data_IF_960339800501
#
_entry.id   IF_960339800501
#
_cell.length_a   1.000
_cell.length_b   1.000
_cell.length_c   1.000
_cell.angle_alpha   90.00
_cell.angle_beta   90.00
_cell.angle_gamma   90.00
#
_symmetry.space_group_name_H-M   'P 1'
#
loop_
_entity.id
_entity.type
_entity.pdbx_description
1 polymer ?
#
# COMPACT_ATOMS: atom_id res chain seq x y z
N UNK A 1 5.45 -6.86 10.58
CA UNK A 1 6.12 -5.30 11.13
C UNK A 1 8.22 -5.64 10.74
N UNK A 2 8.46 -6.41 11.13
CA UNK A 2 10.21 -6.46 10.92
C UNK A 2 10.59 -6.07 9.33
N UNK A 3 9.88 -6.73 8.68
CA UNK A 3 10.32 -6.54 6.75
C UNK A 3 9.89 -4.86 6.83
N UNK A 4 8.81 -3.99 7.16
CA UNK A 4 8.91 -2.37 6.84
C UNK A 4 9.66 -1.72 7.60
N UNK A 5 10.09 -2.22 8.88
CA UNK A 5 11.66 -1.61 9.52
C UNK A 5 12.99 -1.67 8.57
N UNK A 6 13.27 -2.97 8.37
CA UNK A 6 13.96 -3.32 7.09
C UNK A 6 14.22 -2.53 6.09
N UNK A 7 13.00 -1.97 4.97
CA UNK A 7 12.60 -1.25 3.80
C UNK A 7 12.95 0.14 4.47
N UNK A 8 12.44 0.91 5.47
CA UNK A 8 13.05 2.10 6.17
C UNK A 8 14.41 2.54 6.06
N UNK A 9 14.85 1.07 6.89
CA UNK A 9 16.70 1.13 6.86
C UNK A 9 17.80 1.28 5.67
N UNK A 10 16.98 0.61 4.41
CA UNK A 10 17.66 0.61 2.89
C UNK A 10 17.34 2.08 2.40
N UNK A 11 16.26 2.86 2.72
CA UNK A 11 15.47 3.90 1.96
C UNK A 11 16.47 5.16 2.48
N UNK A 12 16.71 4.69 3.61
CA UNK A 12 17.52 6.08 4.95
C UNK A 12 18.91 5.84 3.84
N UNK A 13 19.43 4.44 3.59
CA UNK A 13 21.02 4.32 3.16
C UNK A 13 21.22 5.05 1.63
N UNK A 14 20.15 4.96 1.14
CA UNK A 14 20.39 5.25 -0.21
C UNK A 14 20.11 7.07 -0.38
N UNK A 15 19.13 7.57 0.51
CA UNK A 15 18.96 9.00 1.03
C UNK A 15 20.20 9.46 0.76
N UNK A 16 21.33 9.07 1.70
CA UNK A 16 22.38 9.37 2.21
C UNK A 16 23.56 9.37 1.64
N UNK A 17 23.34 8.37 0.61
CA UNK A 17 24.72 8.61 -0.39
C UNK A 17 24.68 9.34 -1.73
N UNK A 18 23.23 10.22 -1.63
CA UNK A 18 22.77 10.71 -2.81
C UNK A 18 23.25 12.20 -2.38
N UNK A 19 23.68 12.49 -1.10
CA UNK A 19 24.01 13.34 -0.21
C UNK A 19 25.44 13.95 -0.65
N UNK A 20 26.01 12.26 -0.30
CA UNK A 20 28.04 12.53 -0.37
C UNK A 20 28.05 12.51 -1.61
N UNK A 21 27.70 12.34 -2.47
CA UNK A 21 28.38 11.72 -3.77
C UNK A 21 27.82 13.33 -4.99
N UNK A 22 27.73 14.34 -4.10
CA UNK A 22 27.45 15.76 -4.03
C UNK A 22 28.80 16.57 -3.86
N UNK A 23 29.52 16.27 -3.09
CA UNK A 23 30.71 16.45 -2.25
C UNK A 23 32.13 16.02 -3.00
N UNK A 24 32.28 15.64 -4.26
CA UNK A 24 33.98 16.17 -4.35
C UNK A 24 34.10 16.63 -5.72
N UNK A 25 34.34 17.92 -6.06
CA UNK A 25 35.57 18.08 -6.94
C UNK A 25 36.23 19.27 -6.10
N UNK A 26 37.35 18.66 -6.48
CA UNK A 26 38.60 20.20 -5.51
C UNK A 26 38.54 21.39 -6.40
N UNK A 27 38.29 22.41 -5.76
CA UNK A 27 38.44 23.86 -6.37
C UNK A 27 39.72 23.80 -7.40
N UNK A 28 39.52 24.46 -8.42
CA UNK A 28 39.97 25.54 -9.58
C UNK A 28 39.07 25.97 -10.43
N UNK A 29 39.53 27.31 -10.45
CA UNK A 29 38.83 28.23 -10.61
C UNK A 29 38.23 28.09 -12.03
N UNK A 30 36.74 28.96 -12.30
CA UNK A 30 36.55 29.30 -12.89
C UNK A 30 34.83 29.54 -12.97
N UNK A 31 34.51 30.90 -13.59
CA UNK A 31 33.60 31.77 -13.03
C UNK A 31 32.48 32.10 -13.91
N UNK A 32 31.27 31.13 -14.00
CA UNK A 32 29.73 31.05 -14.33
C UNK A 32 28.99 30.29 -13.72
N UNK A 33 27.78 30.95 -14.17
CA UNK A 33 26.83 31.51 -13.37
C UNK A 33 25.66 30.78 -12.00
N UNK A 34 25.41 31.72 -11.39
CA UNK A 34 24.47 31.29 -9.90
C UNK A 34 23.46 30.51 -10.84
N UNK A 35 23.51 29.49 -10.34
CA UNK A 35 22.02 28.48 -10.61
C UNK A 35 20.28 28.70 -9.57
N UNK A 36 19.93 29.41 -10.96
CA UNK A 36 18.27 30.07 -10.06
C UNK A 36 17.77 29.50 -9.53
N UNK A 37 17.87 28.94 -8.45
CA UNK A 37 16.72 28.31 -7.91
C UNK A 37 15.20 28.48 -7.79
N UNK A 38 14.93 28.50 -9.53
CA UNK A 38 13.64 27.99 -9.89
C UNK A 38 13.18 26.86 -9.12
N UNK A 39 12.76 27.05 -8.12
CA UNK A 39 11.80 25.66 -7.17
C UNK A 39 10.63 25.60 -8.19
N UNK A 40 11.47 24.69 -9.08
CA UNK A 40 9.76 23.48 -10.10
C UNK A 40 9.75 22.47 -9.09
N UNK A 41 8.91 23.02 -8.29
CA UNK A 41 7.94 22.26 -7.67
C UNK A 41 7.64 21.39 -9.18
N UNK A 42 8.15 20.42 -9.65
CA UNK A 42 7.79 19.06 -9.84
C UNK A 42 7.50 18.23 -9.09
N UNK A 43 6.00 18.31 -9.12
CA UNK A 43 4.98 17.41 -8.42
C UNK A 43 5.38 16.06 -9.24
N UNK A 44 6.38 15.52 -8.57
CA UNK A 44 6.35 14.17 -8.99
C UNK A 44 5.53 13.32 -8.29
N UNK A 45 4.17 13.75 -9.51
CA UNK A 45 3.11 12.59 -9.97
C UNK A 45 4.22 11.27 -9.64
N UNK A 46 3.99 10.83 -8.67
CA UNK A 46 4.50 9.36 -7.91
C UNK A 46 3.36 8.43 -8.97
N UNK A 47 4.13 8.07 -9.92
CA UNK A 47 3.32 7.13 -10.64
C UNK A 47 2.97 6.25 -10.08
N UNK A 48 1.73 5.68 -9.48
CA UNK A 48 1.52 4.84 -8.85
C UNK A 48 1.50 3.83 -9.45
N UNK A 49 2.09 2.25 -9.41
CA UNK A 49 2.04 1.23 -10.13
C UNK A 49 0.11 0.90 -10.64
N UNK A 50 0.10 0.38 -11.27
CA UNK A 50 -1.27 -0.38 -11.04
C UNK A 50 -1.48 -1.09 -10.43
N UNK A 51 -0.69 -1.95 -9.54
CA UNK A 51 -0.88 -2.69 -8.09
C UNK A 51 -0.92 -1.40 -6.78
N UNK A 52 -0.48 -0.97 -6.97
CA UNK A 52 -1.13 -0.09 -5.89
C UNK A 52 -2.10 1.03 -5.84
N UNK A 53 -2.72 1.15 -7.23
CA UNK A 53 -4.01 1.55 -7.28
C UNK A 53 -5.15 0.21 -7.24
N UNK A 54 -4.60 -0.96 -7.46
CA UNK A 54 -5.58 -1.60 -7.11
C UNK A 54 -5.95 -2.06 -6.31
N UNK A 55 -4.73 -2.17 -5.05
CA UNK A 55 -4.65 -2.01 -3.92
C UNK A 55 -5.52 -1.53 -2.88
N UNK A 56 -5.47 -0.30 -3.45
CA UNK A 56 -5.75 1.32 -3.33
C UNK A 56 -7.54 0.92 -3.14
N UNK A 57 -7.60 0.64 -4.44
CA UNK A 57 -9.35 0.65 -4.57
C UNK A 57 -9.95 -0.37 -3.68
N UNK A 58 -9.14 -1.62 -3.35
CA UNK A 58 -9.89 -2.50 -3.11
C UNK A 58 -9.72 -2.17 -1.32
N UNK A 59 -9.21 -1.81 -0.64
CA UNK A 59 -9.40 -1.07 0.30
C UNK A 59 -9.96 0.23 0.78
N UNK A 60 -10.70 1.20 -0.48
CA UNK A 60 -11.67 1.58 -0.14
C UNK A 60 -12.99 1.37 -0.48
N UNK A 61 -13.08 0.23 -1.12
CA UNK A 61 -13.85 -0.92 -1.19
C UNK A 61 -14.42 -1.52 -0.09
N UNK A 62 -13.11 -1.42 0.62
CA UNK A 62 -13.72 -2.20 1.41
C UNK A 62 -14.35 -0.99 3.11
N UNK A 63 -13.11 -0.13 3.06
CA UNK A 63 -13.51 0.75 3.94
C UNK A 63 -15.14 1.35 3.67
N UNK A 64 -15.49 1.98 2.37
CA UNK A 64 -16.88 2.29 1.73
C UNK A 64 -18.05 1.00 2.62
N UNK A 65 -17.96 -0.25 2.01
CA UNK A 65 -18.38 -1.33 3.29
C UNK A 65 -18.78 -1.43 4.40
N UNK A 66 -17.65 -1.47 5.13
CA UNK A 66 -17.75 -1.03 6.62
C UNK A 66 -18.19 -0.19 6.78
N UNK A 67 -18.05 0.99 6.50
CA UNK A 67 -19.44 2.60 6.85
C UNK A 67 -20.59 1.83 6.37
N UNK A 68 -20.57 1.64 5.10
CA UNK A 68 -22.51 1.34 4.49
C UNK A 68 -22.57 0.38 5.91
N UNK A 69 -22.39 -0.94 6.29
CA UNK A 69 -22.90 -1.92 6.79
C UNK A 69 -22.99 -1.72 8.70
N UNK A 70 -21.72 -0.67 9.01
CA UNK A 70 -21.80 -0.61 10.55
C UNK A 70 -22.10 0.63 11.07
N UNK A 71 -21.98 1.58 10.32
CA UNK A 71 -22.63 2.90 10.56
C UNK A 71 -24.22 2.72 11.25
N UNK A 72 -25.34 2.29 10.06
CA UNK A 72 -26.43 2.19 10.53
C UNK A 72 -26.65 0.93 11.75
N UNK A 73 -26.39 0.16 12.27
CA UNK A 73 -25.94 -0.45 13.31
C UNK A 73 -25.98 0.58 14.23
N UNK A 74 -25.07 1.06 14.37
CA UNK A 74 -24.29 2.18 15.48
C UNK A 74 -25.45 3.35 15.72
N UNK A 75 -25.62 4.00 14.27
CA UNK A 75 -26.46 4.84 14.40
C UNK A 75 -27.91 4.35 15.05
N UNK A 76 -28.35 3.42 14.91
CA UNK A 76 -29.38 3.14 15.58
C UNK A 76 -29.68 2.59 17.16
N UNK A 77 -28.59 2.23 17.65
CA UNK A 77 -27.95 1.94 19.24
C UNK A 77 -27.80 3.53 19.86
N UNK A 78 -27.60 4.53 19.20
CA UNK A 78 -27.58 5.88 19.64
C UNK A 78 -28.93 6.08 19.39
N UNK A 79 -29.59 6.49 18.65
CA UNK A 79 -31.18 6.61 18.78
C UNK A 79 -31.96 6.30 19.41
N UNK A 80 -31.75 4.86 20.06
CA UNK A 80 -32.60 4.29 20.56
C UNK A 80 -32.62 4.75 21.99
N UNK A 81 -31.10 5.46 22.55
CA UNK A 81 -30.81 5.67 23.48
C UNK A 81 -31.47 7.18 23.85
N UNK A 82 -32.02 8.27 22.69
CA UNK A 82 -32.87 9.55 22.92
C UNK A 82 -33.86 9.00 22.70
N UNK A 83 -34.53 7.93 21.70
CA UNK A 83 -36.13 7.75 21.79
C UNK A 83 -36.44 7.23 22.90
N UNK A 84 -37.36 7.95 23.74
CA UNK A 84 -38.56 7.21 24.93
C UNK A 84 -39.74 6.86 23.94
N UNK A 85 -39.75 5.56 24.34
CA UNK A 85 -41.43 5.28 23.73
C UNK A 85 -41.48 4.31 22.63
N UNK A 86 -39.99 3.91 22.20
CA UNK A 86 -40.32 2.74 21.09
C UNK A 86 -40.83 1.74 21.77
N UNK A 87 -41.48 0.86 20.75
CA UNK A 87 -42.21 -0.33 21.09
C UNK A 87 -40.66 -1.51 21.47
N UNK A 88 -40.94 -2.52 22.55
CA UNK A 88 -39.55 -3.23 22.82
C UNK A 88 -39.37 -4.16 21.51
N UNK A 89 -40.74 -4.56 21.11
CA UNK A 89 -40.48 -5.47 20.13
C UNK A 89 -40.20 -5.01 18.76
N UNK A 90 -40.80 -3.68 18.37
CA UNK A 90 -40.08 -3.49 17.08
C UNK A 90 -38.48 -2.83 17.21
N UNK A 91 -38.08 -2.52 18.37
CA UNK A 91 -36.58 -2.42 18.56
C UNK A 91 -36.19 -3.41 18.72
N UNK A 92 -36.52 -5.17 18.68
CA UNK A 92 -36.02 -5.75 19.08
C UNK A 92 -35.88 -6.33 17.70
N UNK A 93 -37.02 -6.37 16.51
CA UNK A 93 -36.89 -6.53 15.20
C UNK A 93 -36.06 -6.15 14.41
N UNK A 94 -35.54 -4.32 14.77
CA UNK A 94 -34.79 -3.58 14.29
C UNK A 94 -33.37 -4.21 14.45
N UNK A 95 -33.01 -4.36 15.58
CA UNK A 95 -32.22 -4.88 16.01
C UNK A 95 -31.38 -6.28 15.61
N UNK A 96 -32.81 -6.85 15.03
CA UNK A 96 -32.10 -8.34 14.32
C UNK A 96 -31.59 -8.22 13.16
N UNK A 97 -32.66 -7.30 12.50
CA UNK A 97 -32.32 -6.59 10.42
C UNK A 97 -30.87 -5.76 10.49
N UNK A 98 -30.53 -5.47 11.73
CA UNK A 98 -29.37 -4.80 11.56
C UNK A 98 -28.06 -5.50 11.97
N UNK A 99 -28.40 -6.69 12.78
CA UNK A 99 -27.52 -8.06 12.90
C UNK A 99 -27.09 -8.50 12.13
N UNK A 100 -28.12 -8.94 11.05
CA UNK A 100 -28.00 -9.77 9.57
C UNK A 100 -27.56 -9.16 8.75
N UNK A 101 -27.91 -7.70 8.66
CA UNK A 101 -26.83 -6.68 7.84
C UNK A 101 -25.66 -6.88 7.60
N UNK A 102 -24.79 -6.74 8.82
CA UNK A 102 -23.56 -6.00 9.63
C UNK A 102 -23.01 -7.89 9.25
N UNK A 103 -23.63 -9.15 9.43
CA UNK A 103 -23.35 -10.22 9.20
C UNK A 103 -23.03 -10.20 7.65
N UNK A 104 -23.54 -9.68 6.53
CA UNK A 104 -23.16 -9.65 4.77
C UNK A 104 -21.79 -8.82 4.64
N UNK A 105 -21.25 -7.95 6.14
CA UNK A 105 -19.89 -7.34 5.71
C UNK A 105 -19.29 -8.76 5.73
N UNK A 106 -19.51 -9.38 6.70
CA UNK A 106 -18.31 -10.77 6.33
C UNK A 106 -18.00 -11.44 5.35
N UNK A 107 -19.01 -11.63 4.73
CA UNK A 107 -19.61 -12.18 3.45
C UNK A 107 -18.76 -11.27 2.13
N UNK A 108 -18.44 -9.86 2.20
CA UNK A 108 -17.95 -9.36 1.31
C UNK A 108 -16.69 -8.79 1.77
N UNK A 109 -16.28 -8.90 2.31
CA UNK A 109 -15.03 -9.19 2.88
C UNK A 109 -14.03 -10.32 2.84
N UNK A 110 -15.40 -11.20 2.97
CA UNK A 110 -14.84 -12.83 2.63
C UNK A 110 -13.94 -12.72 0.81
N UNK A 111 -15.28 -11.89 0.15
CA UNK A 111 -15.03 -12.26 -1.27
C UNK A 111 -14.06 -11.33 -1.82
N UNK A 112 -14.28 -10.11 -1.48
CA UNK A 112 -13.14 -9.21 -1.56
C UNK A 112 -11.32 -10.00 -1.30
N UNK A 113 -10.98 -10.98 -0.51
CA UNK A 113 -10.36 -11.44 -0.01
C UNK A 113 -9.99 -12.51 -0.78
N UNK A 114 -10.97 -13.18 -1.24
CA UNK A 114 -10.82 -14.23 -2.21
C UNK A 114 -10.28 -13.65 -3.61
N UNK A 115 -10.85 -12.41 -4.23
CA UNK A 115 -10.87 -11.73 -5.53
C UNK A 115 -8.82 -11.59 -5.25
N UNK A 116 -8.73 -11.05 -4.17
CA UNK A 116 -6.75 -10.65 -3.95
C UNK A 116 -6.41 -11.68 -4.23
N UNK A 117 -7.03 -12.58 -3.48
CA UNK A 117 -6.08 -14.07 -3.65
C UNK A 117 -5.16 -14.57 -4.99
N UNK A 118 -5.70 -14.54 -5.81
CA UNK A 118 -5.66 -14.98 -7.25
C UNK A 118 -4.69 -14.19 -7.75
N UNK A 119 -5.00 -12.52 -7.68
CA UNK A 119 -4.37 -11.70 -8.30
C UNK A 119 -2.38 -11.53 -7.45
N UNK A 120 -2.70 -11.88 -5.88
CA UNK A 120 -1.44 -12.04 -5.06
C UNK A 120 -0.66 -12.72 -6.31
N UNK A 121 -1.25 -14.08 -6.35
CA UNK A 121 -0.66 -15.32 -6.67
C UNK A 121 0.11 -15.06 -8.02
N UNK A 122 -0.52 -14.58 -8.60
CA UNK A 122 -0.14 -14.75 -10.29
C UNK A 122 1.15 -13.34 -10.11
N UNK A 123 1.07 -12.19 -9.99
CA UNK A 123 1.95 -11.47 -9.76
C UNK A 123 3.43 -11.61 -8.83
N UNK A 124 3.45 -12.56 -7.57
CA UNK A 124 4.21 -12.96 -6.94
C UNK A 124 4.70 -14.25 -7.58
N UNK A 125 4.05 -15.27 -8.42
CA UNK A 125 5.36 -16.45 -9.20
C UNK A 125 5.73 -15.72 -10.15
N UNK A 126 5.09 -14.20 -10.64
CA UNK A 126 6.07 -13.88 -12.07
C UNK A 126 6.92 -12.92 -11.58
N UNK A 127 6.92 -12.48 -10.27
CA UNK A 127 7.95 -11.06 -9.73
C UNK A 127 9.04 -12.17 -8.95
N UNK A 128 9.13 -13.87 -8.98
CA UNK A 128 9.79 -15.24 -7.84
C UNK A 128 10.60 -15.72 -9.40
N UNK A 129 9.78 -15.94 -10.67
CA UNK A 129 10.40 -16.63 -11.73
C UNK A 129 11.64 -15.73 -11.98
N UNK A 130 10.97 -13.81 -12.31
CA UNK A 130 12.31 -13.10 -12.68
C UNK A 130 13.37 -12.95 -11.84
N UNK A 131 12.87 -13.18 -10.10
CA UNK A 131 14.21 -12.87 -9.34
C UNK A 131 15.00 -14.56 -9.50
N UNK A 132 14.20 -15.15 -9.84
CA UNK A 132 15.87 -16.77 -10.01
C UNK A 132 16.51 -16.59 -11.29
N UNK A 133 15.77 -15.94 -12.10
CA UNK A 133 16.24 -16.10 -13.35
C UNK A 133 17.67 -14.96 -13.63
N UNK A 134 17.40 -13.63 -12.43
CA UNK A 134 18.33 -13.05 -12.81
C UNK A 134 19.44 -13.16 -11.98
N UNK A 135 19.36 -14.44 -10.72
CA UNK A 135 20.13 -15.04 -9.73
C UNK A 135 21.35 -15.79 -10.40
N UNK A 136 20.59 -17.10 -11.78
CA UNK A 136 21.29 -17.53 -12.70
C UNK A 136 22.46 -16.91 -13.31
N UNK A 137 21.59 -16.05 -14.27
CA UNK A 137 22.35 -14.95 -15.00
C UNK A 137 23.51 -14.72 -14.29
N UNK A 138 23.30 -13.82 -12.97
CA UNK A 138 24.22 -13.24 -12.12
C UNK A 138 25.53 -14.90 -11.84
N UNK A 139 25.28 -15.62 -11.22
CA UNK A 139 26.17 -16.64 -11.28
C UNK A 139 26.78 -17.41 -12.31
N UNK A 140 26.18 -17.13 -13.59
CA UNK A 140 27.11 -17.78 -14.51
C UNK A 140 27.73 -16.77 -15.62
N UNK A 141 27.59 -15.63 -15.07
CA UNK A 141 28.56 -14.32 -15.21
C UNK A 141 29.99 -14.54 -14.57
N UNK A 142 29.62 -14.24 -13.22
CA UNK A 142 30.56 -14.71 -12.03
C UNK A 142 31.47 -15.69 -12.32
N UNK A 143 31.01 -16.48 -12.58
CA UNK A 143 31.77 -18.34 -13.30
C UNK A 143 32.11 -17.84 -14.35
N UNK A 144 32.47 -17.42 -15.38
CA UNK A 144 33.16 -16.84 -16.12
C UNK A 144 33.83 -16.27 -16.34
N UNK A 145 33.75 -15.51 -14.98
CA UNK A 145 34.75 -14.22 -14.99
C UNK A 145 36.18 -14.72 -14.53
N UNK A 146 36.22 -15.98 -14.12
CA UNK A 146 37.42 -16.65 -12.99
C UNK A 146 38.55 -17.60 -13.99
N UNK A 147 37.40 -17.97 -15.10
CA UNK A 147 37.85 -18.60 -15.99
C UNK A 147 39.06 -18.02 -16.93
N UNK A 148 38.95 -16.57 -17.10
CA UNK A 148 39.96 -15.81 -17.96
C UNK A 148 40.78 -14.95 -16.79
N UNK A 149 41.29 -15.15 -15.67
CA UNK A 149 42.26 -14.73 -14.71
C UNK A 149 42.89 -16.06 -14.43
#
# INVERSE_FOLDING_TARGET
>A
MVLANARMIMNIRQSRRRVTNGTTVPSSDINIPVPNISSSTGTHTRRMSALDRMLFYMMLANAITFITTQVPFHLFICVKGSVKGLNSNISTFIRAVLLIWSSVYFGIAFYFYCLASPLFRQKFIKMLKRAIFLQEITQTITHRSKIHQ
#
